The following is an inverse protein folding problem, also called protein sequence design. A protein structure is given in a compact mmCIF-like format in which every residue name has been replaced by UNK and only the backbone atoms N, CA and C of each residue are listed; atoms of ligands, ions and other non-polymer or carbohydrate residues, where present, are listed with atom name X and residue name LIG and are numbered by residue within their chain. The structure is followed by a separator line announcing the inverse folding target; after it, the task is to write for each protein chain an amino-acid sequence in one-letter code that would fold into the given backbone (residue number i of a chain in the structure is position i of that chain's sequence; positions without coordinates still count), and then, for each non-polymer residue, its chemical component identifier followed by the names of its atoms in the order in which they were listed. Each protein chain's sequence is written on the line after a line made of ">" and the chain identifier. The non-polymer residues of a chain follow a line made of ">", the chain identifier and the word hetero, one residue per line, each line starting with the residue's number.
data_IF_607086718367
#
_entry.id   IF_607086718367
#
_cell.length_a   1.000
_cell.length_b   1.000
_cell.length_c   1.000
_cell.angle_alpha   90.00
_cell.angle_beta   90.00
_cell.angle_gamma   90.00
#
_symmetry.space_group_name_H-M   'P 1'
#
loop_
_entity.id
_entity.type
_entity.pdbx_description
1 polymer ?
#
# COMPACT_ATOMS: atom_id res chain seq x y z
N UNK A 1 27.60 -58.91 53.11
CA UNK A 1 28.98 -58.65 54.34
C UNK A 1 30.14 -58.40 53.67
N UNK A 2 31.53 -57.49 54.66
CA UNK A 2 32.71 -57.17 54.04
C UNK A 2 32.58 -56.34 52.87
N UNK A 3 33.44 -54.87 52.41
CA UNK A 3 33.97 -53.98 53.30
C UNK A 3 34.48 -53.09 52.43
N UNK A 4 34.57 -52.04 52.75
CA UNK A 4 35.70 -50.67 52.92
C UNK A 4 36.10 -50.80 51.44
N UNK A 5 36.38 -49.00 51.65
CA UNK A 5 37.90 -48.50 50.93
C UNK A 5 38.08 -47.31 49.81
N UNK A 6 37.88 -45.99 50.73
CA UNK A 6 38.84 -45.16 50.48
C UNK A 6 38.76 -44.32 49.06
N UNK A 7 38.14 -43.20 49.84
CA UNK A 7 38.83 -41.73 48.80
C UNK A 7 40.20 -41.95 48.33
N UNK A 8 40.53 -40.85 47.19
CA UNK A 8 42.11 -40.56 46.56
C UNK A 8 41.10 -39.41 46.00
N UNK A 9 40.94 -38.09 46.07
CA UNK A 9 42.15 -36.98 45.93
C UNK A 9 42.73 -37.13 44.62
N UNK A 10 42.80 -36.50 43.64
CA UNK A 10 43.07 -36.36 42.45
C UNK A 10 43.30 -35.08 41.44
N UNK A 11 43.60 -34.01 41.80
CA UNK A 11 44.10 -33.24 40.52
C UNK A 11 42.92 -32.69 39.59
N UNK A 12 42.78 -31.63 39.98
CA UNK A 12 42.35 -29.98 38.95
C UNK A 12 43.29 -29.59 37.88
N UNK A 13 43.53 -30.35 36.85
CA UNK A 13 44.64 -29.74 35.94
C UNK A 13 43.37 -28.88 34.97
N UNK A 14 43.91 -27.35 34.94
CA UNK A 14 42.79 -26.30 34.28
C UNK A 14 43.69 -26.52 32.64
N UNK A 15 43.02 -27.41 31.71
CA UNK A 15 43.94 -27.05 30.42
C UNK A 15 43.46 -26.29 29.75
N UNK A 16 43.58 -25.39 29.81
CA UNK A 16 43.01 -23.93 28.52
C UNK A 16 43.61 -23.96 27.62
N UNK A 17 43.25 -24.63 26.62
CA UNK A 17 43.24 -25.14 25.51
C UNK A 17 42.46 -24.16 24.63
N UNK A 18 42.44 -22.56 24.48
CA UNK A 18 41.77 -21.94 23.38
C UNK A 18 42.63 -22.79 22.23
N UNK A 19 41.56 -22.46 20.94
CA UNK A 19 41.96 -22.26 19.85
C UNK A 19 40.43 -23.15 18.77
N UNK A 20 39.38 -22.15 19.24
CA UNK A 20 37.68 -23.02 18.63
C UNK A 20 37.60 -21.80 18.09
N UNK A 21 37.59 -22.01 16.56
CA UNK A 21 37.20 -20.89 15.52
C UNK A 21 35.49 -20.31 15.40
N UNK A 22 35.66 -18.97 15.16
CA UNK A 22 34.59 -18.91 15.00
C UNK A 22 33.10 -19.16 14.46
N UNK A 23 32.25 -18.67 15.42
CA UNK A 23 30.88 -18.61 15.99
C UNK A 23 30.28 -17.11 16.23
N UNK A 24 30.90 -16.14 15.00
CA UNK A 24 29.77 -15.30 15.94
C UNK A 24 28.34 -15.63 15.03
N UNK A 25 27.53 -15.71 16.28
CA UNK A 25 26.11 -16.09 16.20
C UNK A 25 25.11 -15.01 16.17
N UNK A 26 25.04 -14.43 14.88
CA UNK A 26 24.71 -13.05 14.83
C UNK A 26 22.55 -13.82 14.82
N UNK A 27 22.25 -13.90 15.95
CA UNK A 27 20.43 -13.58 16.00
C UNK A 27 20.42 -12.73 14.80
N UNK A 28 20.25 -13.04 13.81
CA UNK A 28 19.29 -12.63 12.35
C UNK A 28 18.05 -13.18 12.60
N UNK A 29 17.14 -12.13 13.07
CA UNK A 29 15.71 -11.68 13.56
C UNK A 29 15.28 -12.56 12.60
N UNK A 30 14.44 -13.27 12.02
CA UNK A 30 13.44 -13.71 11.02
C UNK A 30 12.62 -12.45 10.97
N UNK A 31 13.45 -11.22 10.00
CA UNK A 31 12.88 -10.02 9.41
C UNK A 31 11.78 -10.67 8.73
N UNK A 32 10.56 -10.44 8.67
CA UNK A 32 9.13 -10.86 8.18
C UNK A 32 9.57 -11.01 6.71
N UNK A 33 9.66 -12.22 6.52
CA UNK A 33 9.76 -12.59 4.70
C UNK A 33 8.68 -11.25 3.46
N UNK A 34 9.44 -9.70 3.46
CA UNK A 34 8.67 -9.03 3.24
C UNK A 34 8.09 -9.73 1.51
N UNK A 35 6.71 -9.91 2.12
CA UNK A 35 5.86 -10.07 0.21
C UNK A 35 7.38 -9.24 -1.23
N UNK A 36 7.51 -9.62 -1.51
CA UNK A 36 8.28 -8.71 -2.96
C UNK A 36 6.78 -7.85 -3.52
N UNK A 37 6.88 -6.70 -3.16
CA UNK A 37 6.03 -5.94 -3.67
C UNK A 37 5.97 -6.07 -5.38
N UNK A 38 5.20 -5.80 -6.12
CA UNK A 38 5.03 -5.72 -7.33
C UNK A 38 5.07 -4.84 -7.50
N UNK A 39 5.80 -3.65 -7.93
CA UNK A 39 5.63 -2.09 -8.18
C UNK A 39 5.00 -2.12 -9.20
N UNK A 40 5.26 -3.17 -10.45
CA UNK A 40 4.54 -2.83 -11.48
C UNK A 40 2.81 -3.09 -11.68
N UNK A 41 2.71 -4.00 -10.94
CA UNK A 41 1.37 -4.64 -10.73
C UNK A 41 0.73 -3.43 -9.97
N UNK A 42 1.41 -2.86 -9.03
CA UNK A 42 0.38 -1.90 -8.32
C UNK A 42 0.36 -0.49 -9.22
N UNK A 43 1.25 -0.36 -9.90
CA UNK A 43 0.69 1.29 -11.07
C UNK A 43 0.04 0.29 -11.78
N UNK A 44 -0.44 -0.27 -12.27
CA UNK A 44 -1.07 -0.93 -13.49
C UNK A 44 -2.90 -0.86 -12.82
N UNK A 45 -2.41 -1.48 -11.15
CA UNK A 45 -3.96 -1.30 -10.93
C UNK A 45 -4.08 0.07 -10.55
N UNK A 46 -3.41 0.85 -10.20
CA UNK A 46 -3.67 2.30 -9.55
C UNK A 46 -4.12 3.07 -11.21
N UNK A 47 -3.65 2.73 -12.51
CA UNK A 47 -3.56 3.24 -13.74
C UNK A 47 -4.96 2.86 -14.45
N UNK A 48 -5.39 1.57 -13.83
CA UNK A 48 -6.47 0.93 -14.32
C UNK A 48 -7.90 1.62 -13.50
N UNK A 49 -8.02 1.34 -12.31
CA UNK A 49 -9.03 2.27 -11.73
C UNK A 49 -8.88 3.63 -11.48
N UNK A 50 -7.97 4.16 -11.97
CA UNK A 50 -8.01 5.84 -11.61
C UNK A 50 -8.47 6.17 -12.71
N UNK A 51 -8.56 6.06 -14.14
CA UNK A 51 -9.10 5.72 -15.85
C UNK A 51 -10.95 4.91 -15.37
N UNK A 52 -10.92 4.55 -14.59
CA UNK A 52 -12.38 3.87 -14.58
C UNK A 52 -13.04 4.50 -13.84
N UNK A 53 -12.69 5.21 -12.42
CA UNK A 53 -13.14 5.66 -11.51
C UNK A 53 -13.70 6.97 -12.33
N UNK A 54 -12.65 7.77 -13.25
CA UNK A 54 -13.11 9.23 -14.22
C UNK A 54 -14.19 9.02 -15.04
N UNK A 55 -14.03 7.68 -15.72
CA UNK A 55 -15.38 6.90 -15.92
C UNK A 55 -16.62 7.13 -15.55
N UNK A 56 -16.58 6.89 -14.53
CA UNK A 56 -17.62 6.07 -13.50
C UNK A 56 -18.27 7.50 -12.93
N UNK A 57 -17.54 8.78 -12.85
CA UNK A 57 -17.49 9.94 -12.63
C UNK A 57 -18.62 10.43 -13.95
N UNK A 58 -17.64 10.31 -14.82
CA UNK A 58 -18.26 10.96 -16.12
C UNK A 58 -19.92 10.42 -17.07
N UNK A 59 -19.69 9.08 -16.22
CA UNK A 59 -21.44 8.06 -16.83
C UNK A 59 -22.37 8.83 -15.89
N UNK A 60 -22.19 9.22 -14.75
CA UNK A 60 -23.31 10.01 -13.53
C UNK A 60 -23.20 10.89 -13.77
N UNK A 61 -22.26 11.94 -14.76
CA UNK A 61 -22.70 13.35 -15.08
C UNK A 61 -23.48 12.85 -16.16
N UNK A 62 -23.44 12.47 -17.21
CA UNK A 62 -23.94 11.95 -18.10
C UNK A 62 -25.59 11.41 -18.05
N UNK A 63 -26.12 10.84 -16.84
CA UNK A 63 -27.03 10.24 -16.55
C UNK A 63 -28.10 11.41 -15.41
N UNK A 64 -27.36 12.02 -14.76
CA UNK A 64 -27.65 12.90 -13.71
C UNK A 64 -27.33 14.78 -14.27
N UNK A 65 -26.72 15.05 -14.81
CA UNK A 65 -26.29 16.35 -15.09
C UNK A 65 -25.17 17.45 -14.16
N UNK A 66 -24.74 16.05 -12.85
CA UNK A 66 -24.11 16.50 -12.17
C UNK A 66 -22.82 15.99 -12.11
N UNK A 67 -21.38 16.31 -11.64
CA UNK A 67 -20.28 15.45 -11.11
C UNK A 67 -20.69 15.33 -9.64
N UNK A 68 -20.57 14.38 -8.79
CA UNK A 68 -20.50 13.82 -7.81
C UNK A 68 -18.98 13.80 -7.23
N UNK A 69 -18.96 14.31 -5.97
CA UNK A 69 -17.80 14.19 -5.34
C UNK A 69 -17.67 12.53 -4.25
N UNK A 70 -16.41 12.04 -4.40
CA UNK A 70 -16.65 10.85 -3.98
C UNK A 70 -15.68 10.38 -3.12
N UNK A 71 -15.23 9.62 -2.01
CA UNK A 71 -14.31 9.00 -0.82
C UNK A 71 -13.89 10.24 -0.20
N UNK A 72 -12.52 10.51 0.07
CA UNK A 72 -11.54 8.98 0.02
C UNK A 72 -11.53 7.75 0.79
N UNK A 73 -12.19 6.54 -0.51
CA UNK A 73 -12.05 4.95 -0.02
C UNK A 73 -10.66 4.23 -0.53
N UNK A 74 -10.50 3.25 0.09
CA UNK A 74 -10.39 3.97 1.64
C UNK A 74 -9.95 5.16 2.56
N UNK A 75 -10.65 5.47 3.86
CA UNK A 75 -10.21 6.66 4.45
C UNK A 75 -8.87 7.16 4.74
N UNK A 76 -7.98 5.50 4.84
CA UNK A 76 -6.60 6.45 4.59
C UNK A 76 -5.80 5.23 3.57
N UNK A 77 -5.06 6.10 3.14
CA UNK A 77 -4.03 5.83 1.84
C UNK A 77 -3.21 4.15 2.43
N UNK A 78 -3.42 2.99 1.87
CA UNK A 78 -2.64 1.29 1.80
C UNK A 78 -1.40 1.77 2.02
N UNK A 79 -0.46 1.56 2.76
CA UNK A 79 0.95 1.31 3.07
C UNK A 79 1.62 0.00 3.03
N UNK A 80 3.05 -0.40 2.57
CA UNK A 80 3.70 -1.58 2.47
C UNK A 80 3.33 -2.59 1.86
N UNK A 81 2.43 -1.93 0.49
CA UNK A 81 2.10 -3.09 -0.55
C UNK A 81 0.70 -4.05 0.28
N UNK A 82 0.16 -3.64 1.16
CA UNK A 82 -0.74 -4.44 2.03
C UNK A 82 -2.33 -4.04 1.68
N UNK A 83 -3.03 -4.98 0.88
CA UNK A 83 -4.48 -4.70 0.25
C UNK A 83 -5.75 -4.70 1.18
N UNK A 84 -6.00 -3.44 1.42
CA UNK A 84 -7.10 -3.35 2.43
C UNK A 84 -8.57 -3.43 1.66
N UNK A 85 -9.50 -3.53 2.86
CA UNK A 85 -10.83 -4.05 2.62
C UNK A 85 -11.27 -2.93 1.70
N UNK A 86 -12.23 -2.83 0.25
CA UNK A 86 -12.60 -1.34 0.16
C UNK A 86 -13.92 -1.65 0.48
N UNK A 87 -14.35 -0.49 1.51
CA UNK A 87 -15.63 -0.17 1.97
C UNK A 87 -16.03 0.89 1.43
N UNK A 88 -17.38 0.92 0.20
CA UNK A 88 -17.44 2.37 -0.80
C UNK A 88 -18.38 2.63 -0.02
N UNK A 89 -18.14 3.95 0.05
CA UNK A 89 -19.03 5.09 0.67
C UNK A 89 -20.19 4.80 0.08
N UNK A 90 -21.78 6.08 0.20
CA UNK A 90 -22.55 6.01 -0.45
C UNK A 90 -22.27 6.80 -1.78
N UNK A 91 -21.43 7.63 -2.46
CA UNK A 91 -21.25 8.18 -3.24
C UNK A 91 -20.01 7.53 -4.40
N UNK A 92 -19.60 6.78 -3.58
CA UNK A 92 -18.58 5.83 -5.13
C UNK A 92 -19.55 4.29 -5.21
N UNK A 93 -20.86 4.44 -4.07
CA UNK A 93 -21.77 3.01 -4.88
C UNK A 93 -22.54 3.55 -5.61
N UNK A 94 -22.93 5.13 -6.07
CA UNK A 94 -23.77 5.74 -6.90
C UNK A 94 -23.04 5.47 -7.77
N UNK A 95 -21.47 6.44 -7.79
CA UNK A 95 -20.64 6.18 -9.28
C UNK A 95 -20.68 4.78 -9.81
N UNK A 96 -21.32 3.76 -9.25
CA UNK A 96 -21.25 2.26 -9.49
C UNK A 96 -19.61 1.69 -9.59
N UNK A 97 -18.26 2.73 -8.75
CA UNK A 97 -17.15 2.43 -9.18
C UNK A 97 -16.66 1.02 -7.76
N UNK A 98 -16.33 -0.18 -8.64
CA UNK A 98 -16.63 -1.42 -7.90
C UNK A 98 -15.19 -1.71 -7.95
N UNK A 99 -14.06 -1.35 -7.88
CA UNK A 99 -12.56 -2.38 -7.57
C UNK A 99 -12.59 -3.73 -7.13
N UNK A 100 -11.86 -4.12 -6.67
CA UNK A 100 -11.86 -5.46 -6.18
C UNK A 100 -12.31 -5.69 -4.64
N UNK A 101 -12.73 -6.35 -3.82
CA UNK A 101 -12.53 -6.35 -2.81
C UNK A 101 -11.62 -6.02 -1.78
N UNK A 102 -10.46 -6.31 -2.10
CA UNK A 102 -9.24 -5.69 -1.35
C UNK A 102 -7.97 -5.07 -2.64
N UNK A 103 -8.30 -3.73 -2.15
CA UNK A 103 -7.16 -2.46 -2.63
C UNK A 103 -6.45 -2.29 -2.05
N UNK A 104 -5.16 -1.81 -3.23
CA UNK A 104 -3.70 -1.32 -2.45
C UNK A 104 -3.65 0.37 -2.57
N UNK A 105 -4.90 1.08 -2.74
CA UNK A 105 -4.78 2.43 -3.18
C UNK A 105 -6.47 2.82 -2.58
N UNK A 106 -6.35 4.15 -2.30
CA UNK A 106 -7.36 4.64 -2.00
C UNK A 106 -8.12 5.57 -3.21
N UNK A 107 -9.40 5.53 -3.37
CA UNK A 107 -9.95 6.33 -4.72
C UNK A 107 -10.50 7.14 -3.83
N UNK A 108 -10.67 8.92 -4.53
CA UNK A 108 -11.15 9.89 -4.57
C UNK A 108 -11.56 10.39 -5.69
N UNK A 109 -13.13 11.17 -5.74
CA UNK A 109 -13.12 11.90 -6.72
C UNK A 109 -13.43 13.32 -6.02
N UNK A 110 -12.74 14.69 -6.86
CA UNK A 110 -12.59 15.52 -6.17
C UNK A 110 -13.54 16.54 -7.50
N UNK A 111 -14.40 17.37 -7.11
CA UNK A 111 -15.27 18.51 -8.09
C UNK A 111 -14.72 20.11 -7.58
N UNK A 112 -13.83 20.45 -8.41
CA UNK A 112 -13.85 22.05 -8.37
C UNK A 112 -14.15 22.87 -9.52
N UNK A 113 -14.64 23.97 -9.02
CA UNK A 113 -15.31 25.18 -9.81
C UNK A 113 -14.09 25.76 -10.26
N UNK A 114 -13.65 25.71 -11.68
CA UNK A 114 -12.70 26.74 -12.52
C UNK A 114 -13.36 27.94 -11.95
N UNK A 115 -12.00 29.14 -12.33
CA UNK A 115 -12.17 30.67 -12.65
C UNK A 115 -13.47 31.10 -13.07
N UNK A 116 -13.84 30.14 -14.60
CA UNK A 116 -14.70 30.21 -15.09
C UNK A 116 -16.03 29.71 -15.02
N UNK A 117 -16.50 29.18 -13.76
CA UNK A 117 -17.32 28.79 -12.71
C UNK A 117 -17.60 27.06 -13.61
N UNK A 118 -16.98 26.74 -14.19
CA UNK A 118 -16.91 25.82 -14.77
C UNK A 118 -16.54 24.36 -14.13
N UNK A 119 -17.25 23.13 -14.04
CA UNK A 119 -16.64 21.97 -12.66
C UNK A 119 -15.50 21.43 -13.89
N UNK A 120 -14.13 20.74 -13.08
CA UNK A 120 -13.15 20.27 -13.22
C UNK A 120 -12.80 19.14 -12.08
N UNK A 121 -13.49 18.17 -13.00
CA UNK A 121 -13.32 16.92 -11.75
C UNK A 121 -11.66 16.10 -11.64
N UNK A 122 -10.77 16.29 -10.71
CA UNK A 122 -10.17 14.57 -10.47
C UNK A 122 -9.77 13.77 -9.86
N UNK A 123 -10.05 12.88 -10.66
CA UNK A 123 -10.12 11.38 -10.06
C UNK A 123 -8.54 11.06 -9.60
N UNK A 124 -8.10 10.50 -8.39
CA UNK A 124 -7.35 9.79 -7.47
C UNK A 124 -7.29 8.87 -6.97
N UNK A 125 -5.63 8.22 -7.39
CA UNK A 125 -5.67 6.97 -6.64
C UNK A 125 -3.94 7.23 -6.18
N UNK A 126 -4.19 6.63 -4.60
CA UNK A 126 -3.07 7.20 -3.86
C UNK A 126 -3.13 5.76 -3.13
N UNK A 127 -1.61 5.22 -3.51
CA UNK A 127 -0.77 4.23 -2.67
C UNK A 127 0.54 3.84 -2.75
N UNK A 128 1.26 3.40 -1.93
CA UNK A 128 2.38 3.13 -1.58
C UNK A 128 2.97 1.86 -2.83
N UNK A 129 3.58 2.32 -3.74
CA UNK A 129 3.54 2.11 -4.80
C UNK A 129 4.98 1.19 -4.79
N UNK A 130 5.64 0.95 -4.31
CA UNK A 130 6.58 0.05 -4.30
C UNK A 130 7.03 -0.83 -2.39
N UNK A 131 6.38 -0.85 -1.41
CA UNK A 131 6.13 -1.33 -0.19
C UNK A 131 7.10 0.20 0.54
N UNK A 132 8.15 1.23 0.08
CA UNK A 132 9.10 1.75 1.05
C UNK A 132 8.24 3.13 1.64
N UNK A 133 6.94 3.02 1.84
CA UNK A 133 5.91 3.88 2.79
C UNK A 133 5.75 5.48 2.12
N UNK A 134 6.26 5.40 1.21
CA UNK A 134 6.24 6.47 0.26
C UNK A 134 4.83 6.65 -0.52
N UNK A 135 3.66 7.38 -0.02
CA UNK A 135 2.62 7.85 -1.38
C UNK A 135 2.99 7.97 -2.44
N UNK A 136 2.59 7.24 -3.73
CA UNK A 136 2.38 7.48 -5.17
C UNK A 136 1.29 7.98 -5.77
N UNK A 137 0.93 8.88 -5.84
CA UNK A 137 -0.36 9.93 -6.49
C UNK A 137 -0.50 9.69 -7.76
N UNK A 138 -1.40 8.55 -8.24
CA UNK A 138 -1.86 8.89 -9.61
C UNK A 138 -3.47 9.84 -10.06
N UNK A 139 -3.15 10.99 -10.98
CA UNK A 139 -4.30 11.49 -10.94
C UNK A 139 -4.55 11.38 -12.69
N UNK A 140 -5.78 11.69 -12.91
CA UNK A 140 -6.90 12.11 -14.33
C UNK A 140 -7.42 13.44 -13.91
N UNK A 141 -7.88 14.03 -14.45
CA UNK A 141 -8.50 15.49 -14.96
C UNK A 141 -9.64 14.94 -15.87
N UNK A 142 -10.92 15.56 -15.75
CA UNK A 142 -11.86 15.45 -16.21
C UNK A 142 -11.92 16.85 -16.99
N UNK A 143 -12.51 17.48 -18.01
CA UNK A 143 -12.72 18.78 -18.38
C UNK A 143 -13.96 18.66 -18.37
N UNK A 144 -14.71 19.95 -19.25
CA UNK A 144 -16.14 20.13 -19.11
C UNK A 144 -16.90 19.30 -19.98
N UNK A 145 -15.46 18.95 -21.03
CA UNK A 145 -16.49 18.21 -22.57
C UNK A 145 -16.39 16.37 -21.86
N UNK A 146 -15.67 16.34 -20.79
CA UNK A 146 -15.59 14.69 -20.24
C UNK A 146 -14.32 14.36 -20.71
N UNK A 147 -13.40 15.13 -21.39
CA UNK A 147 -12.28 14.39 -21.83
C UNK A 147 -11.03 14.20 -20.95
N UNK A 148 -10.78 13.14 -20.70
CA UNK A 148 -9.58 12.33 -19.70
C UNK A 148 -8.13 13.20 -20.38
N UNK A 149 -7.75 13.49 -19.34
CA UNK A 149 -5.97 13.67 -19.50
C UNK A 149 -5.58 12.19 -19.34
N UNK A 150 -3.99 12.31 -19.70
CA UNK A 150 -3.04 11.22 -19.57
C UNK A 150 -2.63 11.48 -18.34
N UNK A 151 -3.01 10.11 -17.59
CA UNK A 151 -2.54 9.16 -15.91
C UNK A 151 -0.97 10.67 -15.72
N UNK A 152 -1.04 11.08 -14.49
CA UNK A 152 0.34 11.68 -13.71
C UNK A 152 0.39 10.77 -12.68
N UNK A 153 1.90 10.60 -12.56
CA UNK A 153 1.91 9.69 -11.27
C UNK A 153 2.79 10.21 -10.67
N UNK A 154 2.92 10.79 -9.70
CA UNK A 154 3.68 11.49 -8.58
C UNK A 154 3.98 11.03 -7.51
N UNK A 155 5.66 11.55 -6.51
CA UNK A 155 5.42 10.91 -5.20
C UNK A 155 4.84 12.12 -4.69
N UNK A 156 4.20 11.93 -3.75
CA UNK A 156 3.31 12.94 -2.64
C UNK A 156 4.82 13.34 -1.61
N UNK A 157 5.42 14.30 -2.15
CA UNK A 157 6.68 15.19 -1.23
C UNK A 157 6.36 15.54 -0.03
N UNK A 158 6.84 15.56 0.84
CA UNK A 158 6.74 16.27 2.28
C UNK A 158 5.94 17.58 2.50
#
# INVERSE_FOLDING_TARGET
>A
MTRSGKMLVGGAVFAVLGLGALGVFVLRSPGRAGAVVDATAMSQEARVNVLRLCSDAQAYRDEHGVFLQAGPVPAQVPRGGEAVLFAPDENMRKLGFEPSEHVRHQYQVVVQETPLGEPEVTCYARGDRDGDGQVSVFRVTLDVNGMTSEVKAEREEE
#
